data_IF_633881620896
#
_entry.id   IF_633881620896
#
_cell.length_a   1.000
_cell.length_b   1.000
_cell.length_c   1.000
_cell.angle_alpha   90.00
_cell.angle_beta   90.00
_cell.angle_gamma   90.00
#
_symmetry.space_group_name_H-M   'P 1'
#
loop_
_entity.id
_entity.type
_entity.pdbx_description
1 polymer ?
#
# COMPACT_ATOMS: atom_id res chain seq x y z
N UNK A 1 -12.09 -5.99 8.94
CA UNK A 1 -11.84 -4.89 7.60
C UNK A 1 -11.94 -3.94 8.25
N UNK A 2 -11.67 -2.67 7.87
CA UNK A 2 -12.11 -1.76 8.35
C UNK A 2 -12.80 -0.98 6.78
N UNK A 3 -11.68 -1.29 5.82
CA UNK A 3 -12.48 -0.48 4.36
C UNK A 3 -12.33 -1.96 3.55
N UNK A 4 -13.39 -2.27 2.67
CA UNK A 4 -13.54 -3.48 2.37
C UNK A 4 -13.45 -3.19 0.79
N UNK A 5 -13.01 -4.07 -0.32
CA UNK A 5 -12.55 -3.81 -1.58
C UNK A 5 -13.75 -3.24 -2.31
N UNK A 6 -14.66 -3.12 -1.72
CA UNK A 6 -16.03 -2.63 -2.80
C UNK A 6 -16.22 -0.85 -2.29
N UNK A 7 -15.62 -0.85 -1.20
CA UNK A 7 -15.58 0.81 -0.80
C UNK A 7 -13.84 1.37 -0.86
N UNK A 8 -12.83 0.78 -1.57
CA UNK A 8 -11.14 0.92 -1.46
C UNK A 8 -11.39 2.08 -2.17
N UNK A 9 -12.00 2.10 -3.48
CA UNK A 9 -11.90 3.56 -4.21
C UNK A 9 -11.67 4.67 -4.18
N UNK A 10 -12.70 4.98 -2.68
CA UNK A 10 -13.17 6.33 -1.90
C UNK A 10 -12.10 6.40 -1.43
N UNK A 11 -10.98 6.24 -0.98
CA UNK A 11 -10.04 6.19 0.02
C UNK A 11 -8.61 6.39 -0.87
N UNK A 12 -8.31 5.93 -2.25
CA UNK A 12 -7.40 6.53 -2.70
C UNK A 12 -8.10 6.85 -4.49
N UNK A 13 -6.88 7.84 -5.20
CA UNK A 13 -7.21 8.11 -6.28
C UNK A 13 -7.07 7.17 -7.41
N UNK A 14 -6.55 6.28 -7.19
CA UNK A 14 -6.09 5.31 -8.57
C UNK A 14 -7.82 4.74 -9.02
N UNK A 15 -7.24 4.20 -10.35
CA UNK A 15 -8.51 3.38 -10.63
C UNK A 15 -8.15 2.44 -11.37
N UNK A 16 -8.89 0.98 -11.88
CA UNK A 16 -8.85 0.38 -12.63
C UNK A 16 -8.13 0.31 -14.05
N UNK A 17 -6.96 -0.22 -14.53
CA UNK A 17 -6.53 -1.60 -14.10
C UNK A 17 -5.04 -0.94 -12.93
N UNK A 18 -4.88 -0.14 -12.14
CA UNK A 18 -3.68 0.10 -11.67
C UNK A 18 -4.15 0.48 -10.10
N UNK A 19 -5.17 0.01 -9.78
CA UNK A 19 -5.41 -0.45 -8.30
C UNK A 19 -4.63 -1.95 -7.66
N UNK A 20 -4.17 -1.36 -6.78
CA UNK A 20 -3.45 -3.04 -6.28
C UNK A 20 -3.43 -2.78 -4.90
N UNK A 21 -4.44 -2.94 -4.31
CA UNK A 21 -5.33 -3.17 -2.81
C UNK A 21 -6.17 -3.13 -2.83
N UNK A 22 -7.09 -4.24 -2.12
CA UNK A 22 -8.30 -4.58 -2.08
C UNK A 22 -8.57 -4.66 -0.48
N UNK A 23 -8.10 -5.12 0.72
CA UNK A 23 -9.30 -4.43 2.07
C UNK A 23 -7.90 -3.72 2.81
N UNK A 24 -8.38 -2.34 3.35
CA UNK A 24 -7.64 -2.33 4.43
C UNK A 24 -8.35 -2.80 5.66
N UNK A 25 -7.28 -3.48 5.74
CA UNK A 25 -7.73 -4.59 7.29
C UNK A 25 -7.64 -3.67 8.32
N UNK A 26 -6.95 -2.62 8.76
CA UNK A 26 -6.58 -2.09 10.31
C UNK A 26 -5.59 -0.92 9.88
N UNK A 27 -5.87 0.16 10.55
CA UNK A 27 -5.30 1.57 10.53
C UNK A 27 -4.88 2.09 12.00
N UNK A 28 -4.24 2.38 12.46
CA UNK A 28 -3.43 2.73 13.59
C UNK A 28 -2.64 3.75 13.27
N UNK A 29 -2.18 4.50 14.34
CA UNK A 29 -1.32 5.84 14.05
C UNK A 29 0.08 5.32 13.64
N UNK A 30 0.59 3.62 14.63
CA UNK A 30 1.75 3.46 14.61
C UNK A 30 2.03 1.87 13.09
N UNK A 31 -0.04 1.94 12.96
CA UNK A 31 0.87 0.41 11.97
C UNK A 31 -0.52 0.47 11.35
N UNK A 32 -0.55 0.34 9.49
CA UNK A 32 -1.57 -0.01 8.54
C UNK A 32 -1.17 -1.62 8.15
N UNK A 33 -2.36 -1.73 7.90
CA UNK A 33 -2.10 -3.24 7.56
C UNK A 33 -3.48 -3.50 5.95
N UNK A 34 -2.76 -4.42 5.19
CA UNK A 34 -3.80 -4.46 4.12
C UNK A 34 -3.81 -5.89 3.43
N UNK A 35 -4.72 -6.24 2.43
CA UNK A 35 -4.70 -7.64 2.02
C UNK A 35 -5.14 -7.11 -0.04
N UNK A 36 -4.50 -8.34 -0.73
CA UNK A 36 -4.23 -7.87 -2.08
C UNK A 36 -4.37 -9.16 -2.50
N UNK A 37 -5.18 -9.84 -3.53
CA UNK A 37 -5.44 -11.10 -4.26
C UNK A 37 -4.92 -10.28 -5.84
N UNK A 38 -3.65 -11.09 -6.24
CA UNK A 38 -2.95 -10.58 -7.75
C UNK A 38 -3.71 -11.49 -8.45
N UNK A 39 -4.85 -10.72 -9.50
CA UNK A 39 -5.41 -11.43 -10.30
C UNK A 39 -4.28 -11.96 -11.44
N UNK A 40 -4.82 -12.55 -12.18
CA UNK A 40 -3.95 -13.59 -13.38
C UNK A 40 -3.74 -12.54 -14.09
N UNK A 41 -4.65 -11.66 -14.81
CA UNK A 41 -4.87 -10.60 -16.10
C UNK A 41 -3.84 -9.17 -15.38
N UNK A 42 -3.60 -9.06 -14.47
CA UNK A 42 -3.11 -8.15 -13.42
C UNK A 42 -1.86 -7.12 -14.64
N UNK A 43 -1.94 -6.08 -14.54
CA UNK A 43 -0.94 -5.26 -15.41
C UNK A 43 0.60 -5.08 -14.96
N UNK A 44 0.50 -5.94 -14.21
CA UNK A 44 1.83 -5.44 -13.35
C UNK A 44 2.70 -7.09 -12.97
N UNK A 45 1.52 -8.12 -13.79
CA UNK A 45 2.28 -9.57 -13.67
C UNK A 45 2.64 -9.56 -14.59
N UNK A 46 3.92 -10.45 -15.07
CA UNK A 46 4.79 -10.84 -15.93
C UNK A 46 5.46 -12.32 -15.61
N UNK A 47 5.47 -12.89 -16.73
CA UNK A 47 5.93 -14.53 -16.78
C UNK A 47 5.00 -15.10 -15.31
N UNK A 48 3.80 -15.27 -14.92
CA UNK A 48 3.38 -15.65 -13.97
C UNK A 48 3.52 -15.26 -12.54
N UNK A 49 3.93 -13.86 -12.26
CA UNK A 49 4.50 -13.38 -11.50
C UNK A 49 4.32 -11.65 -11.03
N UNK A 50 3.71 -11.55 -10.10
CA UNK A 50 3.64 -9.95 -9.54
C UNK A 50 4.96 -8.85 -9.16
N UNK A 51 5.74 -8.51 -9.89
CA UNK A 51 6.47 -7.64 -10.16
C UNK A 51 6.90 -6.66 -8.82
N UNK A 52 8.06 -6.49 -9.31
CA UNK A 52 8.18 -5.55 -8.00
C UNK A 52 7.76 -4.20 -7.91
N UNK A 53 7.92 -3.36 -9.31
CA UNK A 53 6.72 -2.74 -9.21
C UNK A 53 5.23 -2.66 -8.67
N UNK A 54 4.70 -3.82 -8.88
CA UNK A 54 3.32 -4.33 -8.65
C UNK A 54 3.54 -4.31 -6.80
N UNK A 55 4.95 -4.27 -5.98
CA UNK A 55 4.44 -5.00 -4.85
C UNK A 55 5.02 -3.20 -4.35
N UNK A 56 5.65 -2.70 -4.82
CA UNK A 56 5.74 -1.21 -4.53
C UNK A 56 4.65 0.04 -4.76
N UNK A 57 3.80 -0.38 -5.91
CA UNK A 57 2.89 0.02 -5.71
C UNK A 57 1.58 -0.26 -4.84
N UNK A 58 1.01 -1.63 -4.53
CA UNK A 58 0.84 -2.06 -3.46
C UNK A 58 0.90 -1.14 -1.99
N UNK A 59 2.43 -1.03 -1.28
CA UNK A 59 3.01 -0.48 -0.44
C UNK A 59 2.08 0.74 -0.35
N UNK A 60 2.34 1.91 -1.56
CA UNK A 60 2.22 3.48 -1.73
C UNK A 60 0.62 3.01 -1.68
N UNK A 61 -0.19 2.48 -2.01
CA UNK A 61 -1.68 2.34 -2.46
C UNK A 61 -2.43 2.13 -0.28
N UNK A 62 -1.36 0.89 -0.06
CA UNK A 62 -2.21 0.93 1.25
C UNK A 62 -1.48 2.23 2.21
N UNK A 63 -0.40 2.75 2.07
CA UNK A 63 0.01 4.01 2.70
C UNK A 63 -1.28 5.24 2.38
N UNK A 64 -1.47 5.15 1.38
CA UNK A 64 -2.33 6.61 0.87
C UNK A 64 -3.85 5.94 1.27
N UNK A 65 -4.23 4.70 1.12
CA UNK A 65 -5.72 4.78 1.82
C UNK A 65 -5.88 4.57 3.24
N UNK A 66 -4.75 4.58 3.63
CA UNK A 66 -4.84 4.51 5.38
C UNK A 66 -4.42 5.95 5.94
N UNK A 67 -3.67 7.36 4.74
CA UNK A 67 -3.76 8.13 5.62
C UNK A 67 -4.96 8.73 5.00
N UNK A 68 -5.81 8.73 3.98
CA UNK A 68 -7.00 9.22 3.49
C UNK A 68 -8.04 8.71 4.48
N UNK A 69 -8.07 7.47 4.87
CA UNK A 69 -8.94 6.96 6.23
C UNK A 69 -8.51 7.83 7.83
N UNK A 70 -7.75 7.74 7.99
CA UNK A 70 -7.31 8.69 9.43
C UNK A 70 -7.77 9.85 9.04
N UNK A 71 -7.59 10.65 8.06
CA UNK A 71 -8.00 12.23 7.51
C UNK A 71 -9.33 11.98 7.66
N UNK A 72 -10.62 11.39 7.44
CA UNK A 72 -11.72 11.17 6.98
C UNK A 72 -12.11 11.02 8.76
N UNK A 73 -11.76 10.76 9.41
CA UNK A 73 -11.79 10.33 11.17
C UNK A 73 -11.66 11.73 11.09
N UNK A 74 -10.48 12.28 11.29
CA UNK A 74 -10.43 13.49 12.66
C UNK A 74 -10.72 14.83 11.24
N UNK A 75 -11.01 15.12 10.33
CA UNK A 75 -11.53 16.51 9.93
C UNK A 75 -12.49 16.34 8.56
N UNK A 76 -12.11 15.14 8.52
CA UNK A 76 -13.68 14.70 6.84
C UNK A 76 -13.13 14.93 5.39
N UNK A 77 -12.02 15.90 5.14
CA UNK A 77 -11.25 16.62 4.15
C UNK A 77 -9.95 15.28 3.71
N UNK A 78 -10.37 14.44 2.63
CA UNK A 78 -9.44 13.61 2.02
C UNK A 78 -8.09 14.42 1.48
N UNK A 79 -7.11 13.76 1.89
CA UNK A 79 -5.74 14.55 1.44
C UNK A 79 -4.87 13.34 0.47
N UNK A 80 -4.39 13.89 -0.26
CA UNK A 80 -3.43 13.06 -1.64
C UNK A 80 -2.01 13.55 -0.98
N UNK A 81 -1.59 11.76 -1.12
CA UNK A 81 -0.08 11.39 -0.57
C UNK A 81 0.67 11.38 -1.96
N UNK A 82 1.41 11.89 -2.01
CA UNK A 82 2.56 11.18 -3.26
C UNK A 82 3.44 10.86 -2.92
N UNK A 83 4.72 9.75 -3.27
CA UNK A 83 6.38 9.34 -3.38
C UNK A 83 6.91 10.56 -3.48
N UNK A 84 7.26 11.00 -2.91
CA UNK A 84 8.52 12.04 -2.64
C UNK A 84 9.83 10.96 -3.15
N UNK A 85 10.23 9.59 -2.76
CA UNK A 85 11.31 8.94 -2.74
C UNK A 85 11.12 7.67 -2.02
N UNK A 86 11.47 6.35 -2.78
CA UNK A 86 11.52 5.08 -2.58
C UNK A 86 13.07 4.91 -2.15
N UNK A 87 13.20 4.46 -1.07
CA UNK A 87 14.81 4.13 -0.60
C UNK A 87 14.90 2.17 0.05
N UNK A 88 16.33 1.77 0.11
CA UNK A 88 16.42 0.83 1.10
C UNK A 88 15.74 -0.36 0.88
N UNK A 89 15.06 -0.35 -0.66
CA UNK A 89 14.68 -1.31 -1.30
C UNK A 89 15.18 -3.01 -1.09
N UNK A 90 14.50 -4.11 -0.78
CA UNK A 90 14.99 -5.15 -0.29
C UNK A 90 13.69 -6.11 -1.26
N UNK A 91 14.22 -7.10 -2.28
CA UNK A 91 13.24 -7.47 -2.92
C UNK A 91 13.81 -9.37 -2.36
N UNK A 92 13.16 -9.90 -2.03
CA UNK A 92 13.23 -11.28 -1.50
C UNK A 92 12.71 -12.43 -2.33
N UNK A 93 11.10 -12.05 -2.96
CA UNK A 93 10.68 -13.01 -3.45
C UNK A 93 9.83 -12.32 -4.53
N UNK A 94 9.30 -13.04 -5.46
CA UNK A 94 8.15 -12.29 -6.47
C UNK A 94 7.02 -13.22 -6.13
N UNK A 95 5.81 -12.72 -5.64
CA UNK A 95 4.31 -13.82 -5.68
C UNK A 95 4.36 -14.22 -7.05
N UNK A 96 3.57 -15.01 -7.17
CA UNK A 96 2.98 -16.11 -8.37
C UNK A 96 1.33 -14.93 -8.48
N UNK A 97 0.63 -14.97 -9.70
CA UNK A 97 -0.36 -14.93 -9.82
C UNK A 97 -1.70 -15.44 -9.25
N UNK A 98 -2.86 -14.91 -8.42
CA UNK A 98 -3.10 -15.39 -7.85
C UNK A 98 -3.28 -15.76 -6.27
N UNK A 99 -1.98 -15.23 -5.77
CA UNK A 99 -1.70 -15.19 -4.47
C UNK A 99 -1.99 -13.86 -4.18
N UNK A 100 -2.72 -14.23 -2.44
CA UNK A 100 -3.04 -12.99 -1.97
C UNK A 100 -1.78 -12.49 -0.96
N UNK A 101 -1.32 -11.45 -1.10
CA UNK A 101 -0.61 -11.04 -0.34
C UNK A 101 -1.36 -10.17 0.60
N UNK A 102 -0.13 -9.68 2.24
CA UNK A 102 -0.29 -8.48 2.92
C UNK A 102 0.60 -7.96 3.00
N UNK A 103 0.27 -6.89 3.50
CA UNK A 103 1.46 -6.00 3.48
C UNK A 103 0.92 -5.01 4.63
N UNK A 104 1.77 -4.30 5.53
CA UNK A 104 1.87 -3.75 6.84
C UNK A 104 2.87 -2.54 6.64
N UNK A 105 2.75 -1.42 7.10
CA UNK A 105 3.03 0.02 6.52
C UNK A 105 3.27 0.36 8.38
N UNK A 106 4.37 0.73 9.07
CA UNK A 106 4.58 1.29 9.97
C UNK A 106 5.81 2.85 9.71
N UNK A 107 4.16 3.83 10.15
CA UNK A 107 5.10 5.35 10.14
C UNK A 107 6.53 5.00 11.31
N UNK A 108 7.09 5.98 10.81
CA UNK A 108 9.00 5.83 11.51
C UNK A 108 8.44 7.35 12.47
N UNK A 109 8.83 8.63 11.15
CA UNK A 109 8.81 9.95 11.59
C UNK A 109 7.63 10.49 10.59
N UNK A 110 7.36 11.65 11.14
CA UNK A 110 6.59 12.74 10.37
C UNK A 110 7.64 13.86 10.77
N UNK A 111 7.88 14.73 9.53
CA UNK A 111 8.21 16.20 9.41
C UNK A 111 7.16 16.99 8.82
N UNK A 112 6.49 17.55 9.28
CA UNK A 112 5.35 18.56 8.67
C UNK A 112 4.69 17.95 8.02
N UNK A 113 4.37 17.89 6.69
CA UNK A 113 3.65 16.95 5.28
C UNK A 113 4.55 15.95 4.91
N UNK A 114 5.64 15.82 5.65
CA UNK A 114 6.62 14.35 4.75
C UNK A 114 6.35 13.24 5.83
N UNK A 115 5.77 12.38 5.79
CA UNK A 115 5.92 10.94 6.29
C UNK A 115 7.21 9.92 5.54
N UNK A 116 7.80 9.74 6.94
CA UNK A 116 8.72 8.41 6.69
C UNK A 116 8.31 6.89 6.86
N UNK A 117 7.85 6.06 6.28
CA UNK A 117 7.54 5.23 6.45
C UNK A 117 8.44 3.77 6.33
N UNK A 118 7.82 2.44 6.59
CA UNK A 118 8.45 1.22 6.32
C UNK A 118 7.79 0.37 5.73
N UNK A 119 7.39 0.08 4.62
CA UNK A 119 6.66 -0.97 4.44
C UNK A 119 7.19 -2.49 3.81
N UNK A 120 6.42 -3.65 4.15
CA UNK A 120 6.89 -4.99 4.16
C UNK A 120 5.40 -5.34 3.71
N UNK A 121 6.09 -6.56 2.32
CA UNK A 121 4.82 -7.42 1.76
C UNK A 121 5.43 -8.59 2.48
N UNK A 122 4.12 -9.38 2.64
CA UNK A 122 4.34 -10.99 2.63
C UNK A 122 3.39 -11.83 1.98
N UNK A 123 3.63 -12.95 1.83
CA UNK A 123 3.32 -14.15 1.28
C UNK A 123 3.52 -15.33 1.41
N UNK A 124 1.99 -15.51 2.27
CA UNK A 124 2.37 -16.90 3.48
C UNK A 124 3.43 -17.18 4.58
N UNK A 125 3.09 -16.27 5.30
CA UNK A 125 4.14 -15.81 6.19
C UNK A 125 5.76 -15.27 5.54
N UNK A 126 5.95 -15.59 4.43
CA UNK A 126 7.59 -15.21 4.11
C UNK A 126 7.28 -13.72 3.72
N UNK A 127 8.43 -12.93 3.82
CA UNK A 127 8.51 -11.64 3.47
C UNK A 127 9.14 -11.37 1.82
N UNK A 128 8.03 -10.54 1.24
CA UNK A 128 8.35 -10.54 -0.20
C UNK A 128 9.33 -9.21 -0.85
N UNK A 129 9.07 -8.17 -0.39
CA UNK A 129 9.77 -6.78 -0.07
C UNK A 129 9.76 -5.96 0.91
N UNK A 130 10.63 -5.48 1.23
CA UNK A 130 10.55 -4.37 2.11
C UNK A 130 11.49 -3.06 1.42
N UNK A 131 11.01 -1.65 1.89
CA UNK A 131 11.16 -1.01 1.63
C UNK A 131 11.15 0.58 2.76
N UNK A 132 11.48 1.66 2.74
CA UNK A 132 11.26 2.86 3.33
C UNK A 132 10.64 3.57 1.94
N UNK A 133 9.51 4.77 2.18
CA UNK A 133 9.07 5.18 1.31
C UNK A 133 8.99 6.87 2.21
N UNK A 134 9.17 7.87 1.71
CA UNK A 134 9.07 9.22 1.85
C UNK A 134 7.70 9.32 1.52
N UNK A 135 6.77 9.92 2.28
CA UNK A 135 5.41 10.11 1.25
C UNK A 135 5.49 11.79 1.69
N UNK A 136 4.59 12.56 0.46
CA UNK A 136 4.41 14.54 0.88
C UNK A 136 2.86 13.92 0.98
N UNK A 137 2.26 14.72 2.11
CA UNK A 137 0.71 14.67 1.86
C UNK A 137 0.77 15.61 1.68
N UNK A 138 -0.61 16.22 0.66
CA UNK A 138 -1.03 18.05 0.19
C UNK A 138 -2.43 18.06 0.60
N UNK A 139 -2.91 19.01 0.79
CA UNK A 139 -4.87 19.06 0.91
C UNK A 139 -5.19 19.78 -0.27
#
# INVERSE_FOLDING_TARGET
MIVPKSAINQYIPHREPFIMIDNLVSVSAERFESDFCIEQDNVLVEDGHFQESGLLENIAQTCAASFGYLDREEDGEPKIGFIGAITKVEVHELPTASATIRTIVEPLHQLGNIYLVKGESFWEGRILLGCEMKIVVTH
#
